data_IF_786635919306
#
_entry.id   IF_786635919306
#
_cell.length_a   1.000
_cell.length_b   1.000
_cell.length_c   1.000
_cell.angle_alpha   90.00
_cell.angle_beta   90.00
_cell.angle_gamma   90.00
#
_symmetry.space_group_name_H-M   'P 1'
#
loop_
_entity.id
_entity.type
_entity.pdbx_description
1 polymer ?
#
# COMPACT_ATOMS: atom_id res chain seq x y z
N UNK A 1 23.41 -0.53 -9.42
CA UNK A 1 22.16 0.70 -8.61
C UNK A 1 21.53 -0.95 -7.42
N UNK A 2 21.17 -0.10 -6.44
CA UNK A 2 20.10 -0.68 -5.63
C UNK A 2 19.02 -0.48 -5.87
N UNK A 3 18.24 -2.08 -6.33
CA UNK A 3 17.09 -1.99 -6.81
C UNK A 3 16.05 -1.23 -6.06
N UNK A 4 16.29 -1.44 -5.05
CA UNK A 4 15.30 -0.99 -3.36
C UNK A 4 15.76 0.23 -3.18
N UNK A 5 14.64 1.45 -2.55
CA UNK A 5 15.27 2.20 -1.64
C UNK A 5 14.24 2.92 -0.90
N UNK A 6 14.32 2.70 0.42
CA UNK A 6 13.64 3.16 1.49
C UNK A 6 13.99 4.56 1.56
N UNK A 7 12.39 5.63 1.34
CA UNK A 7 12.25 6.65 1.79
C UNK A 7 12.19 6.75 3.39
N UNK A 8 13.18 7.30 4.01
CA UNK A 8 13.36 7.00 6.17
C UNK A 8 12.12 7.54 6.77
N UNK A 9 10.37 7.22 5.82
CA UNK A 9 9.63 8.12 6.97
C UNK A 9 9.42 7.68 8.40
N UNK A 10 10.10 6.38 8.83
CA UNK A 10 9.97 6.25 10.35
C UNK A 10 11.28 6.59 10.79
N UNK A 11 11.96 7.05 10.49
CA UNK A 11 12.80 8.46 10.90
C UNK A 11 12.59 9.67 11.04
N UNK A 12 11.52 10.04 10.02
CA UNK A 12 11.04 11.18 9.63
C UNK A 12 9.99 11.74 11.02
N UNK A 13 9.54 10.38 11.22
CA UNK A 13 8.41 10.16 12.10
C UNK A 13 9.16 10.57 13.47
N UNK A 14 10.30 9.98 13.77
CA UNK A 14 11.07 10.47 15.10
C UNK A 14 11.25 11.52 15.33
N UNK A 15 11.43 12.46 14.25
CA UNK A 15 11.84 13.62 14.14
C UNK A 15 11.12 14.72 14.52
N UNK A 16 9.46 14.02 13.65
CA UNK A 16 8.20 14.65 14.05
C UNK A 16 7.72 14.64 15.33
N UNK A 17 8.00 13.61 16.13
CA UNK A 17 7.44 13.65 17.35
C UNK A 17 8.23 14.58 18.23
N UNK A 18 9.75 14.58 18.41
CA UNK A 18 10.49 15.44 18.76
C UNK A 18 9.91 17.07 18.44
N UNK A 19 9.86 17.21 17.37
CA UNK A 19 9.79 19.13 17.31
C UNK A 19 8.41 19.21 17.37
N UNK A 20 7.18 17.97 17.67
CA UNK A 20 6.16 18.55 18.56
C UNK A 20 6.11 18.42 19.87
N UNK A 21 7.12 18.42 20.21
CA UNK A 21 7.15 18.84 22.03
C UNK A 21 7.94 20.14 22.12
N UNK A 22 8.85 20.52 21.01
CA UNK A 22 9.40 22.10 21.49
C UNK A 22 8.21 22.96 21.08
N UNK A 23 7.26 22.75 19.84
CA UNK A 23 6.23 23.71 19.54
C UNK A 23 5.10 23.58 19.76
N UNK A 24 3.42 24.54 19.76
CA UNK A 24 2.26 24.36 19.87
C UNK A 24 1.90 23.05 19.35
N UNK A 25 0.42 22.86 19.83
CA UNK A 25 -0.23 21.80 19.24
C UNK A 25 -0.94 22.09 17.75
N UNK A 26 -1.09 23.12 17.60
CA UNK A 26 -1.86 23.86 16.56
C UNK A 26 -1.05 23.88 15.50
N UNK A 27 0.47 23.44 15.27
CA UNK A 27 1.43 23.66 14.18
C UNK A 27 1.83 21.77 13.61
N UNK A 28 0.96 21.10 14.28
CA UNK A 28 1.18 19.63 13.69
C UNK A 28 1.10 19.36 12.51
N UNK A 29 0.09 19.42 11.49
CA UNK A 29 0.19 19.56 10.51
C UNK A 29 1.03 19.88 9.49
N UNK A 30 1.39 21.44 9.98
CA UNK A 30 2.28 22.16 9.14
C UNK A 30 3.71 21.29 8.97
N UNK A 31 3.76 21.50 9.96
CA UNK A 31 5.18 20.58 10.60
C UNK A 31 5.37 19.04 10.07
N UNK A 32 4.59 18.71 9.95
CA UNK A 32 4.42 17.36 9.31
C UNK A 32 4.69 17.03 7.57
N UNK A 33 3.69 18.04 7.26
CA UNK A 33 3.93 18.34 5.58
C UNK A 33 5.10 18.94 5.42
N UNK A 34 5.70 19.76 5.94
CA UNK A 34 7.54 20.26 5.69
C UNK A 34 8.23 19.33 5.77
N UNK A 35 8.51 18.82 7.28
CA UNK A 35 9.53 17.44 7.43
C UNK A 35 9.35 16.13 6.47
N UNK A 36 8.07 15.95 5.77
CA UNK A 36 7.87 15.13 4.86
C UNK A 36 8.07 14.98 3.43
N UNK A 37 8.07 16.72 3.14
CA UNK A 37 7.56 16.99 1.86
C UNK A 37 6.35 16.86 1.01
N UNK A 38 5.83 16.65 1.98
CA UNK A 38 4.14 16.32 1.97
C UNK A 38 3.48 17.04 1.46
N UNK A 39 2.13 17.50 0.22
CA UNK A 39 0.80 18.55 0.57
C UNK A 39 -0.46 18.06 1.48
N UNK A 40 -1.30 18.76 1.64
CA UNK A 40 -2.06 18.96 2.69
C UNK A 40 -3.25 17.22 2.12
N UNK A 41 -3.16 17.04 0.66
CA UNK A 41 -4.08 16.09 -0.07
C UNK A 41 -3.46 14.86 0.37
N UNK A 42 -2.05 14.67 0.14
CA UNK A 42 -1.08 13.51 0.17
C UNK A 42 -0.93 12.71 1.90
N UNK A 43 -1.36 13.91 2.64
CA UNK A 43 -1.70 13.96 4.38
C UNK A 43 -3.02 13.10 4.68
N UNK A 44 -4.42 13.96 3.89
CA UNK A 44 -5.69 13.51 3.73
C UNK A 44 -5.68 11.94 3.29
N UNK A 45 -4.74 11.88 2.41
CA UNK A 45 -4.77 10.47 1.43
C UNK A 45 -3.97 9.50 2.52
N UNK A 46 -3.06 9.34 2.99
CA UNK A 46 -2.60 8.71 3.98
C UNK A 46 -3.01 8.80 5.38
N UNK A 47 -3.92 9.47 5.90
CA UNK A 47 -4.25 9.24 6.96
C UNK A 47 -6.42 8.37 6.71
N UNK A 48 -6.26 8.64 5.27
CA UNK A 48 -7.21 7.78 4.66
C UNK A 48 -7.44 6.34 4.45
N UNK A 49 -6.16 6.10 4.39
CA UNK A 49 -5.56 5.09 3.83
C UNK A 49 -4.81 4.02 5.66
N UNK A 50 -5.58 5.22 6.95
CA UNK A 50 -5.12 4.36 7.90
C UNK A 50 -4.18 4.54 8.54
N UNK A 51 -3.13 5.43 8.53
CA UNK A 51 -1.93 6.32 9.06
C UNK A 51 -2.38 6.77 10.55
N UNK A 52 -2.05 6.90 11.55
CA UNK A 52 -2.00 7.63 12.65
C UNK A 52 -2.47 8.90 12.55
N UNK A 53 -3.95 9.65 12.90
CA UNK A 53 -3.94 10.82 12.45
C UNK A 53 -3.34 11.88 13.77
N UNK A 54 -2.64 12.93 12.28
CA UNK A 54 -1.71 14.12 13.34
C UNK A 54 -2.30 14.60 14.94
N UNK A 55 -3.47 14.48 14.94
CA UNK A 55 -3.86 14.94 16.34
C UNK A 55 -3.63 13.74 17.40
N UNK A 56 -3.45 12.42 17.30
CA UNK A 56 -3.38 11.79 18.19
C UNK A 56 -2.37 11.99 18.99
N UNK A 57 -2.45 11.56 20.12
CA UNK A 57 -1.10 11.66 21.51
C UNK A 57 -0.20 11.32 21.04
N UNK A 58 0.97 11.85 21.51
CA UNK A 58 2.68 11.72 20.61
C UNK A 58 3.14 10.29 21.22
N UNK A 59 2.13 9.98 22.93
CA UNK A 59 3.11 8.47 22.94
C UNK A 59 2.29 7.33 21.94
N UNK A 60 0.81 7.85 21.11
CA UNK A 60 0.52 6.65 19.92
C UNK A 60 1.81 6.37 19.03
N UNK A 61 1.98 7.47 18.67
CA UNK A 61 3.20 7.31 17.68
C UNK A 61 4.79 6.23 18.24
N UNK A 62 4.68 7.22 19.80
CA UNK A 62 5.80 6.83 19.67
C UNK A 62 6.21 5.22 20.65
N UNK A 63 4.68 4.66 20.78
CA UNK A 63 4.86 3.15 20.92
C UNK A 63 4.28 2.15 19.31
N UNK A 64 3.94 2.79 18.90
CA UNK A 64 3.46 2.06 17.12
C UNK A 64 5.28 1.75 16.76
N UNK A 65 5.81 3.13 16.90
CA UNK A 65 7.19 3.26 16.29
C UNK A 65 8.39 2.21 16.56
N UNK A 66 8.01 1.87 18.13
CA UNK A 66 8.86 0.84 19.34
C UNK A 66 8.26 -0.55 18.96
N UNK A 67 6.64 -1.06 18.33
CA UNK A 67 6.52 -1.98 17.89
C UNK A 67 6.66 -2.70 16.38
N UNK A 68 6.76 -1.60 15.36
CA UNK A 68 7.45 -1.29 14.08
C UNK A 68 8.92 -1.92 14.53
N UNK A 69 10.04 -1.78 14.78
CA UNK A 69 10.81 -2.26 15.28
C UNK A 69 11.15 -3.17 15.92
N UNK A 70 9.90 -3.57 16.90
CA UNK A 70 9.80 -5.11 17.93
C UNK A 70 10.05 -6.11 16.79
N UNK A 71 8.77 -5.62 15.65
CA UNK A 71 8.42 -6.69 14.79
C UNK A 71 8.78 -6.54 13.36
N UNK A 72 9.93 -6.05 13.50
CA UNK A 72 11.22 -6.19 12.41
C UNK A 72 10.60 -5.61 10.96
N UNK A 73 9.48 -4.82 11.31
CA UNK A 73 8.37 -4.35 10.07
C UNK A 73 9.44 -3.68 8.33
N UNK A 74 10.25 -3.08 9.02
CA UNK A 74 10.99 -2.46 7.56
C UNK A 74 11.85 -3.33 7.22
N UNK A 75 12.93 -4.12 8.06
CA UNK A 75 13.60 -5.25 7.64
C UNK A 75 13.05 -6.34 6.82
N UNK A 76 11.71 -7.02 7.17
CA UNK A 76 10.79 -7.83 6.66
C UNK A 76 10.69 -7.28 5.13
N UNK A 77 10.02 -6.06 5.05
CA UNK A 77 9.31 -5.44 3.79
C UNK A 77 10.60 -5.51 2.66
N UNK A 78 12.05 -5.26 3.10
CA UNK A 78 13.15 -4.79 2.44
C UNK A 78 13.67 -6.08 2.06
N UNK A 79 13.96 -7.37 2.75
CA UNK A 79 13.76 -8.63 2.94
C UNK A 79 13.06 -9.28 1.50
N UNK A 80 11.99 -8.99 1.83
CA UNK A 80 10.78 -9.40 0.76
C UNK A 80 11.41 -8.95 -0.79
N UNK A 81 11.11 -7.54 -0.89
CA UNK A 81 11.42 -6.82 -2.14
C UNK A 81 12.53 -7.10 -2.95
N UNK A 82 13.81 -7.24 -1.90
CA UNK A 82 15.56 -7.95 -2.54
C UNK A 82 14.81 -9.02 -3.16
N UNK A 83 14.66 -10.03 -2.58
CA UNK A 83 13.90 -11.16 -2.97
C UNK A 83 13.78 -11.47 -4.29
N UNK A 84 12.25 -10.71 -4.29
CA UNK A 84 11.50 -10.86 -5.49
C UNK A 84 12.06 -9.88 -6.61
N UNK A 85 13.18 -8.68 -6.31
CA UNK A 85 14.36 -8.40 -7.19
C UNK A 85 14.85 -8.61 -7.79
N UNK A 86 15.78 -9.98 -7.29
CA UNK A 86 16.50 -11.37 -7.82
C UNK A 86 16.06 -11.83 -8.59
N UNK A 87 14.65 -12.51 -8.27
CA UNK A 87 13.62 -13.50 -8.88
C UNK A 87 13.23 -13.16 -10.17
N UNK A 88 12.46 -11.49 -10.05
CA UNK A 88 11.99 -10.83 -11.07
C UNK A 88 12.26 -9.70 -11.34
N UNK A 89 13.55 -9.45 -12.04
CA UNK A 89 14.17 -7.90 -12.19
C UNK A 89 13.18 -7.58 -13.07
N UNK A 90 12.82 -5.90 -12.30
CA UNK A 90 12.08 -5.03 -13.06
C UNK A 90 13.04 -4.00 -14.18
N UNK A 91 14.68 -4.24 -13.44
CA UNK A 91 15.35 -3.19 -14.34
C UNK A 91 14.82 -1.79 -13.96
N UNK A 92 13.95 -1.19 -13.07
CA UNK A 92 13.89 0.43 -12.66
C UNK A 92 13.84 -0.24 -11.31
N UNK A 93 14.20 1.54 -10.71
CA UNK A 93 14.58 1.20 -9.17
C UNK A 93 12.84 1.38 -8.80
N UNK A 94 12.80 1.11 -7.50
CA UNK A 94 11.39 1.43 -6.13
C UNK A 94 11.78 1.91 -5.32
N UNK A 95 11.38 2.95 -5.08
CA UNK A 95 11.29 3.45 -3.91
C UNK A 95 9.91 3.16 -2.80
N UNK A 96 10.35 2.58 -1.53
CA UNK A 96 9.46 2.16 -0.76
C UNK A 96 9.27 3.49 0.68
N UNK A 97 7.92 3.52 0.89
CA UNK A 97 6.98 4.35 1.94
C UNK A 97 6.78 3.83 2.75
N UNK A 98 7.25 4.28 4.19
CA UNK A 98 6.44 3.16 4.93
C UNK A 98 5.57 3.99 6.12
N UNK A 99 4.96 3.85 6.70
CA UNK A 99 4.20 4.56 7.65
C UNK A 99 3.40 4.03 8.97
N UNK A 100 3.25 4.49 10.46
CA UNK A 100 2.43 3.19 11.21
C UNK A 100 1.08 3.79 10.75
N UNK A 101 0.08 2.52 10.93
CA UNK A 101 -1.21 2.40 11.08
C UNK A 101 -1.71 2.98 12.38
N UNK A 102 -2.69 3.61 12.54
CA UNK A 102 -3.81 3.90 13.64
C UNK A 102 -4.13 2.54 14.09
N UNK A 103 -4.06 2.37 15.56
CA UNK A 103 -4.82 1.17 16.30
C UNK A 103 -6.11 0.67 15.78
N UNK A 104 -6.70 2.44 15.93
CA UNK A 104 -8.48 2.62 15.85
C UNK A 104 -8.76 2.23 14.75
N UNK A 105 -7.83 1.85 13.21
CA UNK A 105 -8.19 1.91 11.66
C UNK A 105 -8.67 0.43 12.20
N UNK A 106 -9.94 0.26 12.32
CA UNK A 106 -11.08 -0.92 11.60
C UNK A 106 -11.31 -1.09 10.35
N UNK A 107 -10.94 -0.76 9.75
CA UNK A 107 -10.93 -0.91 8.40
C UNK A 107 -9.85 -1.77 7.74
N UNK A 108 -8.13 -1.15 7.89
CA UNK A 108 -7.23 -1.55 7.66
C UNK A 108 -6.99 -2.69 8.91
N UNK A 109 -7.25 -2.51 9.37
CA UNK A 109 -6.24 -3.80 10.32
C UNK A 109 -7.52 -4.92 10.34
N UNK A 110 -8.86 -5.35 10.78
CA UNK A 110 -9.98 -6.30 10.76
C UNK A 110 -10.26 -6.70 8.59
N UNK A 111 -10.46 -5.45 8.04
CA UNK A 111 -10.58 -5.72 6.66
C UNK A 111 -9.45 -6.17 5.76
N UNK A 112 -8.42 -5.72 5.98
CA UNK A 112 -7.37 -5.79 5.12
C UNK A 112 -5.59 -6.40 5.99
N UNK A 113 -6.17 -6.66 7.36
CA UNK A 113 -4.98 -7.77 7.68
C UNK A 113 -4.14 -7.05 8.26
N UNK A 114 -4.02 -5.61 8.86
CA UNK A 114 -2.80 -4.75 9.40
C UNK A 114 -2.54 -4.25 7.74
N UNK A 115 -2.61 -4.03 7.04
CA UNK A 115 -2.09 -3.39 6.10
C UNK A 115 -2.56 -2.69 5.03
N UNK A 116 -2.45 -1.30 4.88
CA UNK A 116 -2.55 -0.77 3.50
C UNK A 116 -1.98 -0.37 2.64
N UNK A 117 -1.28 -0.48 1.04
CA UNK A 117 -0.44 -0.71 0.25
C UNK A 117 -1.36 0.09 -1.05
N UNK A 118 -0.37 1.12 -2.13
CA UNK A 118 -0.60 1.20 -3.45
C UNK A 118 0.80 1.57 -3.61
N UNK A 119 0.79 1.24 -5.01
CA UNK A 119 2.14 1.54 -5.91
C UNK A 119 1.22 3.02 -6.60
N UNK A 120 2.18 3.57 -7.12
CA UNK A 120 1.90 4.82 -8.13
C UNK A 120 1.71 4.46 -9.46
N UNK A 121 1.14 5.71 -9.98
CA UNK A 121 0.45 5.22 -11.58
C UNK A 121 1.97 5.16 -11.88
N UNK A 122 2.98 5.52 -11.99
CA UNK A 122 4.62 5.35 -12.29
C UNK A 122 5.12 4.03 -12.18
N UNK A 123 4.41 3.36 -11.12
CA UNK A 123 5.34 2.33 -10.76
C UNK A 123 6.31 2.50 -10.20
N UNK A 124 7.20 3.21 -9.44
CA UNK A 124 8.30 3.70 -9.04
C UNK A 124 8.12 4.24 -7.57
N UNK A 125 7.26 4.01 -6.89
CA UNK A 125 6.58 4.56 -5.27
C UNK A 125 6.05 3.09 -4.78
N UNK A 126 6.24 2.41 -3.69
CA UNK A 126 5.39 1.49 -3.16
C UNK A 126 5.19 2.00 -1.66
N UNK A 127 3.91 2.28 -1.20
CA UNK A 127 3.25 3.44 -0.18
C UNK A 127 3.03 2.14 0.69
N UNK A 128 3.00 1.69 2.28
CA UNK A 128 2.46 1.06 3.03
C UNK A 128 2.62 1.90 4.09
N UNK A 129 0.90 1.12 4.53
CA UNK A 129 0.49 1.66 5.94
C UNK A 129 0.35 0.40 7.01
N UNK A 130 0.93 0.26 7.73
CA UNK A 130 1.01 -0.77 8.46
C UNK A 130 0.87 -0.88 10.08
N UNK A 131 0.09 -1.66 10.58
CA UNK A 131 -0.26 -2.19 11.96
C UNK A 131 0.64 -3.10 12.58
N UNK A 132 1.94 -2.52 13.23
CA UNK A 132 2.71 -3.62 14.02
C UNK A 132 2.59 -4.73 14.93
N UNK A 133 1.89 -5.93 13.90
CA UNK A 133 1.30 -7.19 14.96
C UNK A 133 2.26 -8.21 14.53
N UNK A 134 1.78 -9.57 15.85
CA UNK A 134 2.27 -10.33 14.80
C UNK A 134 1.47 -10.94 14.10
N UNK A 135 0.24 -10.58 13.92
CA UNK A 135 -1.04 -11.27 13.06
C UNK A 135 -0.83 -10.76 11.76
N UNK A 136 -0.35 -9.59 11.67
CA UNK A 136 -0.44 -8.54 10.39
C UNK A 136 0.61 -9.34 9.79
N UNK A 137 2.04 -10.30 10.14
CA UNK A 137 2.82 -10.79 9.27
C UNK A 137 2.77 -11.38 7.78
N UNK A 138 1.60 -12.20 8.11
CA UNK A 138 1.19 -12.99 6.63
C UNK A 138 0.35 -11.49 5.95
N UNK A 139 0.09 -10.82 6.35
CA UNK A 139 -1.05 -9.86 4.86
C UNK A 139 0.31 -9.00 4.58
N UNK A 140 1.31 -8.42 5.38
CA UNK A 140 1.95 -7.98 4.80
C UNK A 140 2.85 -8.83 3.86
N UNK A 141 3.50 -9.88 3.91
CA UNK A 141 4.17 -10.71 3.15
C UNK A 141 3.07 -10.80 1.49
N UNK A 142 1.89 -10.69 1.53
CA UNK A 142 1.38 -10.77 0.76
C UNK A 142 0.78 -9.53 0.17
N UNK A 143 0.68 -8.96 0.80
CA UNK A 143 0.41 -7.19 0.02
C UNK A 143 2.08 -6.77 -0.31
N UNK A 144 3.12 -7.21 0.06
CA UNK A 144 4.12 -7.00 -0.61
C UNK A 144 4.51 -7.53 -1.75
N UNK A 145 4.30 -8.38 -2.15
CA UNK A 145 4.62 -9.76 -2.88
C UNK A 145 3.60 -9.02 -3.91
N UNK A 146 2.31 -8.47 -3.79
CA UNK A 146 1.39 -7.79 -4.81
C UNK A 146 1.50 -6.52 -5.09
N UNK A 147 2.08 -5.58 -4.13
CA UNK A 147 2.09 -4.77 -4.67
C UNK A 147 3.81 -4.60 -5.68
N UNK A 148 4.82 -5.35 -5.53
CA UNK A 148 6.14 -5.45 -6.41
C UNK A 148 5.14 -5.99 -7.78
N UNK A 149 4.48 -7.11 -7.76
CA UNK A 149 3.80 -6.92 -9.20
C UNK A 149 3.83 -6.10 -9.78
N UNK A 150 2.47 -4.71 -8.88
CA UNK A 150 2.09 -3.64 -10.37
C UNK A 150 3.56 -2.69 -10.30
N UNK A 151 4.72 -2.47 -9.69
CA UNK A 151 5.77 -2.01 -9.65
C UNK A 151 6.29 -2.92 -11.20
N UNK A 152 6.56 -4.28 -11.33
CA UNK A 152 7.09 -5.29 -12.15
C UNK A 152 6.67 -4.79 -13.43
N UNK A 153 4.77 -4.53 -13.62
CA UNK A 153 4.35 -4.96 -14.80
C UNK A 153 4.16 -3.42 -15.16
N UNK A 154 3.88 -2.54 -14.30
CA UNK A 154 3.85 -1.46 -14.82
C UNK A 154 5.25 -0.77 -15.83
N UNK A 155 6.63 -1.27 -15.09
CA UNK A 155 7.63 -1.32 -15.55
C UNK A 155 8.07 -2.01 -17.68
N UNK A 156 7.76 -3.03 -17.23
CA UNK A 156 7.41 -4.08 -18.22
C UNK A 156 6.49 -3.58 -19.53
N UNK A 157 5.36 -2.82 -18.73
CA UNK A 157 4.88 -2.56 -20.11
C UNK A 157 4.99 -1.43 -20.31
N UNK A 158 5.82 -0.20 -19.44
CA UNK A 158 6.05 1.40 -19.63
C UNK A 158 4.79 1.65 -19.83
N UNK A 159 3.70 1.58 -19.05
CA UNK A 159 1.87 1.78 -19.50
C UNK A 159 1.12 2.62 -17.92
N UNK A 160 2.62 3.39 -17.14
CA UNK A 160 1.86 4.59 -16.04
C UNK A 160 1.22 5.38 -16.85
N UNK A 161 0.59 6.05 -15.61
CA UNK A 161 -1.13 7.04 -15.77
C UNK A 161 -2.21 6.89 -16.86
N UNK A 162 -3.18 7.87 -16.66
CA UNK A 162 -4.08 8.42 -17.48
C UNK A 162 -5.54 7.48 -18.43
N UNK A 163 -4.67 6.28 -18.99
CA UNK A 163 -5.27 5.52 -19.98
C UNK A 163 -5.63 4.83 -19.70
N UNK A 164 -5.40 3.84 -18.34
CA UNK A 164 -5.81 2.84 -17.95
C UNK A 164 -7.19 2.59 -17.75
N UNK A 165 -7.61 1.35 -18.35
CA UNK A 165 -9.52 1.37 -18.22
C UNK A 165 -9.41 0.68 -17.39
N UNK A 166 -10.85 0.40 -17.02
CA UNK A 166 -11.56 -0.69 -15.88
C UNK A 166 -11.04 -2.12 -15.79
N UNK A 167 -11.15 -2.69 -17.39
CA UNK A 167 -10.45 -4.12 -17.83
C UNK A 167 -9.13 -3.73 -17.54
N UNK A 168 -8.71 -2.91 -18.07
CA UNK A 168 -6.61 -2.88 -17.42
C UNK A 168 -6.66 -3.40 -16.11
N UNK A 169 -7.25 -2.48 -14.88
CA UNK A 169 -7.44 -2.28 -13.85
C UNK A 169 -7.38 -4.01 -13.28
N UNK A 170 -8.84 -4.34 -13.58
CA UNK A 170 -9.31 -5.75 -13.39
C UNK A 170 -8.06 -6.90 -13.49
N UNK A 171 -7.71 -6.80 -14.50
CA UNK A 171 -6.94 -7.29 -14.90
C UNK A 171 -5.45 -7.23 -14.45
N UNK A 172 -5.32 -5.94 -13.84
CA UNK A 172 -4.20 -5.83 -12.97
C UNK A 172 -4.06 -6.24 -12.04
N UNK A 173 -5.22 -6.29 -11.19
CA UNK A 173 -4.92 -6.65 -9.46
C UNK A 173 -5.51 -8.16 -9.72
N UNK A 174 -6.08 -8.21 -11.01
CA UNK A 174 -6.04 -10.03 -10.95
C UNK A 174 -4.70 -10.78 -11.06
N UNK A 175 -3.98 -10.34 -11.75
CA UNK A 175 -2.67 -10.67 -11.98
C UNK A 175 -1.68 -10.60 -10.65
N UNK A 176 -1.88 -9.79 -9.66
CA UNK A 176 -1.11 -9.30 -8.85
C UNK A 176 -1.28 -10.38 -7.86
N UNK A 177 -2.96 -10.53 -7.48
CA UNK A 177 -3.62 -11.79 -6.37
C UNK A 177 -2.58 -13.21 -7.36
N UNK A 178 -3.02 -13.40 -8.62
CA UNK A 178 -1.73 -14.56 -9.03
C UNK A 178 -0.55 -14.53 -8.81
N UNK A 179 0.15 -13.82 -8.95
CA UNK A 179 1.72 -13.81 -8.35
C UNK A 179 1.75 -14.12 -7.23
N UNK A 180 0.82 -13.39 -6.20
CA UNK A 180 0.84 -13.58 -4.97
C UNK A 180 1.04 -15.31 -4.49
N UNK A 181 -0.06 -16.33 -5.31
CA UNK A 181 -0.27 -17.79 -5.23
C UNK A 181 0.88 -18.42 -5.85
N UNK A 182 1.41 -17.41 -7.06
CA UNK A 182 2.77 -18.19 -7.82
C UNK A 182 3.66 -18.12 -6.35
N UNK A 183 4.08 -16.94 -5.93
CA UNK A 183 5.53 -16.79 -5.23
C UNK A 183 5.37 -17.17 -4.11
N UNK A 184 3.79 -17.13 -3.12
CA UNK A 184 4.22 -17.50 -1.55
C UNK A 184 3.02 -19.03 -1.37
N UNK A 185 1.91 -19.10 -2.83
CA UNK A 185 1.36 -20.33 -2.59
C UNK A 185 -0.37 -19.68 -2.36
N UNK A 186 -1.08 -20.76 -2.89
CA UNK A 186 -2.82 -20.70 -2.68
C UNK A 186 -3.41 -19.80 -1.34
N UNK A 187 -2.77 -20.51 -0.38
CA UNK A 187 -3.03 -19.71 1.43
C UNK A 187 -2.78 -18.73 1.56
N UNK A 188 -1.59 -17.72 0.75
CA UNK A 188 -1.53 -16.43 1.05
C UNK A 188 -1.98 -15.41 0.56
N UNK A 189 -3.07 -16.08 -0.70
CA UNK A 189 -3.96 -15.02 -1.13
C UNK A 189 -5.25 -14.33 -0.42
N UNK A 190 -5.09 -12.80 -0.71
CA UNK A 190 -6.10 -12.08 -0.14
C UNK A 190 -7.82 -12.92 0.64
N UNK A 191 -8.36 -12.13 1.59
CA UNK A 191 -9.56 -12.40 1.75
C UNK A 191 -10.70 -12.31 0.93
N UNK A 192 -10.59 -11.69 0.19
CA UNK A 192 -11.79 -11.38 -1.32
C UNK A 192 -11.15 -12.40 -2.41
N UNK A 193 -10.30 -13.22 -2.38
CA UNK A 193 -9.87 -13.95 -3.75
C UNK A 193 -10.83 -15.43 -3.97
N UNK A 194 -12.21 -15.39 -3.06
CA UNK A 194 -13.26 -16.40 -3.16
C UNK A 194 -13.75 -15.96 -4.86
N UNK A 195 -12.94 -16.95 -5.82
CA UNK A 195 -13.20 -17.02 -6.95
C UNK A 195 -15.18 -17.00 -7.36
N UNK A 196 -15.30 -15.89 -8.07
CA UNK A 196 -16.58 -15.93 -8.46
C UNK A 196 -16.59 -17.48 -9.48
N UNK A 197 -17.95 -18.10 -9.79
CA UNK A 197 -17.84 -18.97 -10.47
C UNK A 197 -17.46 -18.30 -11.94
N UNK A 198 -17.38 -19.46 -13.31
CA UNK A 198 -16.80 -18.87 -14.43
C UNK A 198 -18.80 -18.05 -14.61
N UNK A 199 -19.48 -18.22 -14.73
CA UNK A 199 -21.01 -17.89 -14.37
C UNK A 199 -21.60 -16.82 -13.96
N UNK A 200 -21.43 -17.05 -12.50
CA UNK A 200 -20.87 -15.55 -12.00
C UNK A 200 -20.00 -14.41 -12.46
N UNK A 201 -18.98 -14.66 -12.86
CA UNK A 201 -18.18 -13.89 -13.90
C UNK A 201 -18.30 -13.48 -14.64
N UNK A 202 -19.45 -14.32 -16.36
CA UNK A 202 -19.92 -13.94 -17.22
C UNK A 202 -21.49 -12.98 -17.21
N UNK A 203 -21.69 -13.23 -15.65
CA UNK A 203 -22.94 -12.31 -15.54
C UNK A 203 -22.54 -11.35 -15.09
N UNK A 204 -21.83 -10.83 -14.23
CA UNK A 204 -21.23 -9.87 -13.45
C UNK A 204 -20.75 -8.69 -14.58
N UNK A 205 -19.99 -9.30 -15.65
CA UNK A 205 -19.20 -8.66 -17.36
C UNK A 205 -20.56 -8.26 -18.24
N UNK A 206 -20.85 -9.09 -18.16
CA UNK A 206 -22.16 -8.95 -19.14
C UNK A 206 -23.54 -8.00 -18.47
N UNK A 207 -23.61 -7.52 -17.71
CA UNK A 207 -24.74 -6.94 -16.71
C UNK A 207 -23.99 -5.59 -16.72
N UNK A 208 -23.10 -5.52 -15.60
CA UNK A 208 -21.98 -4.49 -14.85
C UNK A 208 -20.76 -4.07 -15.95
N UNK A 209 -19.73 -4.96 -15.93
CA UNK A 209 -18.46 -4.24 -16.13
C UNK A 209 -18.56 -4.19 -17.71
N UNK A 210 -18.89 -4.74 -18.63
CA UNK A 210 -18.94 -4.87 -20.03
C UNK A 210 -18.82 -3.17 -20.87
N UNK A 211 -19.95 -2.33 -20.71
CA UNK A 211 -20.08 -1.14 -20.47
C UNK A 211 -19.02 -0.10 -19.72
N UNK A 212 -18.34 -0.31 -19.51
CA UNK A 212 -17.49 0.52 -18.34
C UNK A 212 -16.22 0.04 -18.57
N UNK A 213 -16.05 -0.82 -19.57
CA UNK A 213 -14.95 -1.74 -19.60
C UNK A 213 -13.92 -0.87 -19.88
N UNK A 214 -14.09 0.47 -20.95
CA UNK A 214 -13.06 1.55 -21.57
C UNK A 214 -13.16 2.74 -20.61
N UNK A 215 -13.87 2.49 -19.78
CA UNK A 215 -13.66 3.98 -18.72
C UNK A 215 -12.12 3.98 -17.74
N UNK A 216 -12.20 5.49 -17.86
CA UNK A 216 -10.71 5.14 -16.76
C UNK A 216 -10.91 5.95 -15.66
N UNK A 217 -10.05 6.52 -15.29
CA UNK A 217 -9.94 7.56 -14.19
C UNK A 217 -10.40 7.00 -12.56
N UNK A 218 -11.20 8.28 -11.62
CA UNK A 218 -10.41 7.31 -10.32
C UNK A 218 -11.89 6.82 -10.26
N UNK A 219 -13.20 7.00 -11.14
CA UNK A 219 -14.63 6.91 -10.87
C UNK A 219 -14.24 5.02 -11.28
N UNK A 220 -13.49 4.53 -11.63
CA UNK A 220 -13.35 2.75 -11.93
C UNK A 220 -13.39 2.35 -10.52
N UNK A 221 -13.16 2.78 -9.79
CA UNK A 221 -12.65 2.78 -8.22
C UNK A 221 -13.47 1.84 -7.67
N UNK A 222 -14.44 2.41 -7.53
CA UNK A 222 -15.75 1.77 -6.98
C UNK A 222 -16.45 0.78 -7.58
N UNK A 223 -15.67 0.00 -8.85
CA UNK A 223 -15.81 -1.70 -9.72
C UNK A 223 -15.09 -2.18 -8.86
N UNK A 224 -14.02 -1.61 -8.39
CA UNK A 224 -12.90 -2.80 -8.17
C UNK A 224 -12.93 -3.12 -7.06
N UNK A 225 -13.08 -1.92 -5.78
CA UNK A 225 -13.00 -2.23 -4.38
C UNK A 225 -14.22 -1.75 -3.68
N UNK A 226 -15.74 -1.53 -4.24
CA UNK A 226 -16.54 -1.57 -3.77
C UNK A 226 -17.08 0.00 -3.91
N UNK A 227 -18.14 0.46 -3.63
CA UNK A 227 -18.78 1.81 -2.67
C UNK A 227 -20.38 1.63 -2.49
#
# INVERSE_FOLDING_TARGET
MKPIEFIPRLHQMKEFIEACEMESASERRHLFMSLFNLTDEDVNYLIFHGMIPLDSPLDVFRSTLKQMDFHNVEPFIQKTLIDLSNQYPSGKKVLVELYPMDKHDKFGRERLGGVSAWTNWEGDTIHLVVYPARETEHALESTVVHEYNHHYRITALNNGHADVTLLEKIVREGLAEHFVAEVLGVDFRGPWVDALSEDEAKRLWDTVYSVHSSDTGEETNSFVFGG
#
